data_IF_381341051117
#
_entry.id   IF_381341051117
#
_cell.length_a   1.000
_cell.length_b   1.000
_cell.length_c   1.000
_cell.angle_alpha   90.00
_cell.angle_beta   90.00
_cell.angle_gamma   90.00
#
_symmetry.space_group_name_H-M   'P 1'
#
loop_
_entity.id
_entity.type
_entity.pdbx_description
1 polymer ?
#
# COMPACT_ATOMS: atom_id res chain seq x y z
N UNK A 1 -44.30 9.86 -17.55
CA UNK A 1 -43.69 8.01 -17.74
C UNK A 1 -42.47 9.30 -18.13
N UNK A 2 -42.05 10.20 -18.41
CA UNK A 2 -40.73 10.96 -18.97
C UNK A 2 -40.00 11.04 -17.12
N UNK A 3 -40.52 11.59 -16.00
CA UNK A 3 -40.18 11.80 -15.10
C UNK A 3 -39.47 10.18 -14.26
N UNK A 4 -40.16 9.28 -14.66
CA UNK A 4 -39.87 7.77 -14.10
C UNK A 4 -38.51 7.10 -14.82
N UNK A 5 -38.45 7.75 -16.28
CA UNK A 5 -36.98 7.09 -16.90
C UNK A 5 -36.07 8.23 -16.80
N UNK A 6 -35.87 9.47 -16.22
CA UNK A 6 -35.10 10.04 -15.52
C UNK A 6 -34.17 9.82 -14.21
N UNK A 7 -35.30 9.49 -13.38
CA UNK A 7 -34.39 8.63 -12.14
C UNK A 7 -34.32 7.76 -12.15
N UNK A 8 -34.79 6.31 -13.11
CA UNK A 8 -33.58 5.15 -13.15
C UNK A 8 -32.83 5.48 -14.06
N UNK A 9 -32.32 6.40 -14.71
CA UNK A 9 -31.02 6.66 -15.04
C UNK A 9 -30.33 7.45 -14.39
N UNK A 10 -30.80 8.17 -13.40
CA UNK A 10 -29.62 9.07 -12.73
C UNK A 10 -29.61 7.54 -11.24
N UNK A 11 -30.33 7.12 -10.60
CA UNK A 11 -29.99 5.60 -10.17
C UNK A 11 -28.84 5.29 -10.68
N UNK A 12 -28.75 4.99 -12.08
CA UNK A 12 -28.23 3.64 -12.86
C UNK A 12 -26.50 4.16 -12.85
N UNK A 13 -26.48 5.85 -13.05
CA UNK A 13 -25.32 6.43 -13.02
C UNK A 13 -24.71 6.29 -11.81
N UNK A 14 -24.85 6.77 -11.09
CA UNK A 14 -25.20 6.83 -9.20
C UNK A 14 -24.33 5.47 -8.59
N UNK A 15 -25.26 4.40 -8.82
CA UNK A 15 -24.59 2.82 -9.10
C UNK A 15 -23.64 2.74 -9.45
N UNK A 16 -23.38 2.93 -10.95
CA UNK A 16 -21.71 2.74 -11.53
C UNK A 16 -21.03 3.42 -11.12
N UNK A 17 -21.34 4.93 -10.84
CA UNK A 17 -20.23 5.53 -10.08
C UNK A 17 -19.33 4.83 -8.76
N UNK A 18 -20.76 4.87 -7.88
CA UNK A 18 -20.06 3.96 -6.38
C UNK A 18 -19.44 2.55 -6.53
N UNK A 19 -19.87 1.83 -7.67
CA UNK A 19 -19.45 0.50 -7.98
C UNK A 19 -17.86 0.85 -8.46
N UNK A 20 -17.76 1.81 -9.34
CA UNK A 20 -15.89 2.22 -9.97
C UNK A 20 -15.31 2.76 -9.01
N UNK A 21 -16.02 3.86 -8.01
CA UNK A 21 -15.14 3.78 -6.84
C UNK A 21 -14.92 3.34 -6.12
N UNK A 22 -15.60 2.17 -5.66
CA UNK A 22 -15.47 1.27 -4.67
C UNK A 22 -14.46 0.42 -5.06
N UNK A 23 -14.01 -0.28 -6.71
CA UNK A 23 -13.39 -1.21 -6.94
C UNK A 23 -12.07 -0.24 -7.11
N UNK A 24 -12.11 0.71 -7.79
CA UNK A 24 -10.48 1.63 -7.81
C UNK A 24 -10.29 1.55 -6.04
N UNK A 25 -10.80 1.91 -4.94
CA UNK A 25 -10.96 1.51 -3.67
C UNK A 25 -9.77 0.40 -3.28
N UNK A 26 -10.32 -0.86 -3.79
CA UNK A 26 -10.47 -2.11 -3.46
C UNK A 26 -9.09 -2.58 -4.34
N UNK A 27 -8.61 -1.82 -5.67
CA UNK A 27 -7.31 -2.24 -6.77
C UNK A 27 -6.05 -1.91 -5.62
N UNK A 28 -5.43 -2.66 -5.27
CA UNK A 28 -3.87 -2.06 -4.84
C UNK A 28 -3.14 -1.24 -5.75
N UNK A 29 -2.82 -0.49 -5.27
CA UNK A 29 -1.93 0.57 -6.83
C UNK A 29 -0.89 -1.12 -7.30
N UNK A 30 -0.08 -1.30 -8.30
CA UNK A 30 0.78 -1.71 -8.60
C UNK A 30 1.89 -1.81 -7.78
N UNK A 31 2.72 -2.22 -7.66
CA UNK A 31 4.46 -2.00 -6.88
C UNK A 31 4.93 -0.59 -7.79
N UNK A 32 5.27 0.76 -7.22
CA UNK A 32 6.37 1.26 -7.75
C UNK A 32 7.05 0.72 -8.63
N UNK A 33 7.75 0.57 -9.87
CA UNK A 33 8.18 0.02 -10.49
C UNK A 33 9.78 0.16 -9.82
N UNK A 34 10.42 -0.88 -9.53
CA UNK A 34 11.38 -0.87 -8.52
C UNK A 34 12.45 -0.20 -9.84
N UNK A 35 13.63 0.77 -9.25
CA UNK A 35 14.93 1.28 -9.65
C UNK A 35 15.28 -0.15 -10.47
N UNK A 36 15.60 -0.05 -11.67
CA UNK A 36 16.28 -1.27 -12.49
C UNK A 36 17.46 -1.85 -11.55
N UNK A 37 17.97 -3.15 -11.27
CA UNK A 37 18.58 -3.10 -10.86
C UNK A 37 19.05 -4.55 -9.72
N UNK A 38 20.34 -5.33 -9.75
CA UNK A 38 20.28 -6.49 -9.39
C UNK A 38 19.55 -6.85 -7.71
N UNK A 39 19.47 -5.99 -6.96
CA UNK A 39 19.08 -5.55 -5.70
C UNK A 39 17.57 -6.22 -5.64
N UNK A 40 16.86 -5.96 -6.97
CA UNK A 40 15.59 -6.23 -6.70
C UNK A 40 15.19 -7.85 -6.43
N UNK A 41 15.86 -8.71 -6.93
CA UNK A 41 16.17 -9.96 -6.78
C UNK A 41 16.43 -10.86 -5.69
N UNK A 42 17.06 -9.90 -4.42
CA UNK A 42 17.70 -10.48 -3.44
C UNK A 42 16.69 -10.37 -2.16
N UNK A 43 16.59 -10.95 -1.49
CA UNK A 43 16.08 -11.37 -0.12
C UNK A 43 15.78 -9.64 0.73
N UNK A 44 14.42 -9.36 0.92
CA UNK A 44 14.21 -7.95 1.60
C UNK A 44 14.07 -8.37 3.21
N UNK A 45 14.21 -7.72 4.20
CA UNK A 45 13.92 -7.59 5.38
C UNK A 45 12.73 -6.22 6.13
N UNK A 46 11.89 -7.10 6.37
CA UNK A 46 10.62 -6.03 6.73
C UNK A 46 10.46 -6.35 8.70
N UNK A 47 11.10 -4.88 8.70
CA UNK A 47 11.12 -4.74 10.39
C UNK A 47 10.20 -4.06 10.80
N UNK A 48 9.34 -4.58 11.76
CA UNK A 48 8.03 -4.00 12.17
C UNK A 48 8.16 -2.46 12.69
N UNK A 49 7.55 -1.57 12.90
CA UNK A 49 7.71 -0.19 13.64
C UNK A 49 6.87 -0.50 15.05
N UNK A 50 7.63 -0.20 16.56
CA UNK A 50 6.91 -0.35 17.62
C UNK A 50 6.20 0.73 17.62
N UNK A 51 5.04 0.83 19.13
CA UNK A 51 4.61 1.80 18.91
C UNK A 51 5.20 3.06 19.00
N UNK A 52 6.01 3.76 19.23
CA UNK A 52 6.98 4.81 18.83
C UNK A 52 7.20 5.51 17.52
N UNK A 53 7.27 4.52 16.71
CA UNK A 53 7.37 4.42 15.44
C UNK A 53 9.17 3.98 14.98
N UNK A 54 9.63 3.45 15.99
CA UNK A 54 10.57 3.17 15.90
C UNK A 54 11.02 1.52 15.48
N UNK A 55 11.97 0.73 14.25
CA UNK A 55 12.04 0.05 13.90
C UNK A 55 12.47 -0.88 15.27
N UNK A 56 11.52 -2.15 15.36
CA UNK A 56 12.01 -3.31 16.53
C UNK A 56 12.83 -4.25 15.78
N UNK A 57 13.97 -4.34 16.01
CA UNK A 57 15.09 -5.44 15.12
C UNK A 57 14.28 -6.88 15.75
N UNK A 58 13.93 -6.99 16.80
CA UNK A 58 13.07 -8.39 17.10
C UNK A 58 11.97 -8.86 16.45
N UNK A 59 11.03 -7.73 15.32
CA UNK A 59 10.48 -8.46 14.72
C UNK A 59 10.34 -7.95 13.47
N UNK A 60 11.24 -8.84 12.99
CA UNK A 60 11.46 -9.05 11.28
C UNK A 60 11.25 -9.92 10.21
N UNK A 61 10.66 -9.82 9.56
CA UNK A 61 10.16 -10.93 7.88
C UNK A 61 11.51 -11.22 7.23
N UNK A 62 11.65 -11.69 6.63
CA UNK A 62 12.36 -11.81 5.42
C UNK A 62 11.65 -12.47 4.25
N UNK A 63 11.56 -11.91 3.35
CA UNK A 63 11.07 -12.18 1.75
C UNK A 63 12.10 -12.03 1.02
N UNK A 64 11.40 -12.93 -0.19
CA UNK A 64 12.82 -13.61 -0.86
C UNK A 64 13.52 -12.70 -1.98
N UNK A 65 11.67 -11.42 -3.03
CA UNK A 65 11.79 -10.47 -3.63
C UNK A 65 11.55 -9.43 -2.87
N UNK A 66 11.70 -7.96 -3.71
CA UNK A 66 10.80 -6.94 -3.64
C UNK A 66 9.08 -6.83 -3.83
N UNK A 67 8.49 -7.68 -5.13
CA UNK A 67 7.03 -7.68 -4.70
C UNK A 67 6.92 -8.73 -3.63
N UNK A 68 7.36 -9.75 -2.92
CA UNK A 68 6.51 -9.92 -1.86
C UNK A 68 6.74 -9.14 -0.84
N UNK A 69 7.66 -8.17 -0.88
CA UNK A 69 8.03 -7.80 0.54
C UNK A 69 7.07 -6.15 0.15
N UNK A 70 7.16 -5.60 -0.88
CA UNK A 70 6.04 -4.42 -0.94
C UNK A 70 4.21 -4.97 -0.65
N UNK A 71 3.99 -6.75 -1.24
CA UNK A 71 2.65 -7.12 -0.97
C UNK A 71 2.68 -7.06 0.74
N UNK A 72 3.55 -7.28 1.19
CA UNK A 72 3.46 -7.64 2.57
C UNK A 72 3.81 -6.11 3.87
N UNK A 73 4.45 -5.04 3.38
CA UNK A 73 4.17 -3.69 3.17
C UNK A 73 2.40 -3.20 3.59
N UNK A 74 1.96 -3.36 2.11
CA UNK A 74 0.72 -3.06 2.14
C UNK A 74 -0.40 -3.65 2.84
N UNK A 75 -0.46 -5.01 3.07
CA UNK A 75 -0.91 -5.45 4.15
C UNK A 75 -0.72 -5.01 5.41
N UNK A 76 0.50 -4.97 6.09
CA UNK A 76 0.55 -4.12 7.21
C UNK A 76 -0.13 -2.62 7.40
N UNK A 77 -0.01 -1.90 6.19
CA UNK A 77 -0.16 -0.76 6.12
C UNK A 77 -1.90 -0.49 6.60
N UNK A 78 -2.79 -1.60 6.07
CA UNK A 78 -3.95 -2.21 5.68
C UNK A 78 -4.26 -2.22 7.54
N UNK A 79 -3.68 -3.07 8.18
CA UNK A 79 -3.61 -3.32 9.44
C UNK A 79 -3.30 -1.82 10.33
N UNK A 80 -2.83 -0.49 9.91
CA UNK A 80 -2.32 0.55 10.55
C UNK A 80 -1.31 0.07 11.55
N UNK A 81 -0.10 -1.29 10.35
CA UNK A 81 1.18 -1.21 11.33
C UNK A 81 1.96 -0.38 10.23
N UNK A 82 3.02 0.38 10.88
CA UNK A 82 4.21 0.68 9.86
C UNK A 82 5.34 -0.61 9.84
N UNK A 83 6.19 -0.71 8.62
CA UNK A 83 6.98 -1.34 8.89
C UNK A 83 8.30 -0.69 7.76
N UNK A 84 9.55 -0.99 8.07
CA UNK A 84 10.88 -0.85 7.10
C UNK A 84 11.07 -1.64 6.62
N UNK A 85 11.32 -1.44 5.07
CA UNK A 85 11.99 -2.72 3.73
C UNK A 85 13.33 -2.38 4.13
N UNK A 86 14.01 -3.17 3.68
CA UNK A 86 15.87 -3.30 3.63
C UNK A 86 16.25 -4.40 2.92
N UNK A 87 16.85 -4.03 2.49
CA UNK A 87 17.79 -5.15 1.81
C UNK A 87 18.32 -5.93 2.35
N UNK A 88 18.50 -7.19 2.33
CA UNK A 88 19.10 -8.56 3.31
C UNK A 88 20.70 -8.15 3.50
N UNK A 89 21.10 -8.22 2.30
CA UNK A 89 22.79 -8.59 1.98
C UNK A 89 23.48 -7.04 1.98
N UNK A 90 22.31 -6.51 1.45
CA UNK A 90 23.23 -4.74 1.50
C UNK A 90 22.91 -4.07 2.97
N UNK A 91 22.08 -4.18 3.49
CA UNK A 91 21.44 -3.43 4.46
C UNK A 91 20.52 -1.88 4.03
N UNK A 92 20.64 -1.61 2.65
CA UNK A 92 20.31 -0.74 1.95
C UNK A 92 18.75 -0.42 2.60
N UNK A 93 18.21 0.66 3.24
CA UNK A 93 17.03 1.08 3.41
C UNK A 93 16.34 1.41 2.28
N UNK A 94 15.25 0.85 2.11
CA UNK A 94 14.21 1.43 0.63
C UNK A 94 13.28 2.29 1.82
N UNK A 95 13.69 3.55 1.26
CA UNK A 95 12.29 4.30 2.01
C UNK A 95 11.15 4.02 0.55
N UNK A 96 10.34 3.29 0.44
CA UNK A 96 8.86 3.55 -0.18
C UNK A 96 7.91 4.49 0.37
N UNK A 97 8.06 5.73 0.34
CA UNK A 97 7.29 6.76 0.74
C UNK A 97 6.33 6.35 0.14
N UNK A 98 4.68 5.83 0.17
CA UNK A 98 3.66 5.75 -0.42
C UNK A 98 3.34 7.11 -0.73
N UNK A 99 3.57 7.21 -2.10
CA UNK A 99 2.73 8.09 -3.30
C UNK A 99 1.39 8.38 -2.63
N UNK A 100 0.91 8.84 -2.05
CA UNK A 100 -0.60 8.97 -1.89
C UNK A 100 -1.04 8.25 -0.60
N UNK A 101 -0.43 8.58 1.15
CA UNK A 101 -1.83 8.68 1.77
C UNK A 101 -2.97 9.57 0.89
N UNK A 102 -4.08 9.16 1.22
CA UNK A 102 -5.39 10.15 0.68
C UNK A 102 -5.26 10.84 2.09
N UNK A 103 -5.21 11.66 2.29
CA UNK A 103 -5.42 13.35 2.56
C UNK A 103 -5.95 13.22 4.04
N UNK A 104 -5.98 11.66 5.00
CA UNK A 104 -6.45 11.77 6.51
C UNK A 104 -5.82 10.87 7.32
N UNK A 105 -4.43 11.30 7.75
CA UNK A 105 -3.74 10.20 8.57
C UNK A 105 -2.17 11.52 8.96
N UNK A 106 -2.74 12.54 10.11
CA UNK A 106 -1.51 13.35 10.69
C UNK A 106 -0.78 12.93 11.25
N UNK A 107 0.27 12.28 10.74
CA UNK A 107 1.22 12.20 11.26
C UNK A 107 1.93 13.20 11.92
N UNK A 108 1.32 13.75 13.16
CA UNK A 108 2.05 15.02 14.26
C UNK A 108 3.40 14.78 13.91
N UNK A 109 4.55 14.99 13.97
CA UNK A 109 5.69 15.36 14.31
C UNK A 109 4.96 16.53 15.86
#
# INVERSE_FOLDING_TARGET
MEAFVGMAAACAILGTAACVLTLWWLRDPAPPRPPDGPLNAEPHILTMLGAHGRPNPMLYERLPDYPAAWKRQRELARQGRGCIVTHADSGQIRHDVPGWLPLHGRIGL
#
